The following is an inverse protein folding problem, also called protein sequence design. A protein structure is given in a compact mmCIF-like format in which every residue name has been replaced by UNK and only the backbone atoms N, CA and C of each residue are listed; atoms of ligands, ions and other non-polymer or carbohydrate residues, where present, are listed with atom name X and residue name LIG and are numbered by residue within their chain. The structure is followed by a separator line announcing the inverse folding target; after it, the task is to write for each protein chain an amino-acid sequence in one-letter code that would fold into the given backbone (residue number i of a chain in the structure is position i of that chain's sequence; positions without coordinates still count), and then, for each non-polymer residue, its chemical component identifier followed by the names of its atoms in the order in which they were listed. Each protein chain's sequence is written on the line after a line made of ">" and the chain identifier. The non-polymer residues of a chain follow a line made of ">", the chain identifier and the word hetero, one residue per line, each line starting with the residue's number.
data_IF_180761824531
#
_entry.id   IF_180761824531
#
_cell.length_a   1.000
_cell.length_b   1.000
_cell.length_c   1.000
_cell.angle_alpha   90.00
_cell.angle_beta   90.00
_cell.angle_gamma   90.00
#
_symmetry.space_group_name_H-M   'P 1'
#
loop_
_entity.id
_entity.type
_entity.pdbx_description
1 polymer ?
#
# COMPACT_ATOMS: atom_id res chain seq x y z
N UNK A 1 0.80 -8.03 0.18
CA UNK A 1 -0.57 -7.87 -0.73
C UNK A 1 -1.11 -6.42 -0.66
N UNK A 2 -1.47 -5.05 -1.43
CA UNK A 2 -1.68 -3.94 -1.44
C UNK A 2 -3.21 -3.65 -1.18
N UNK A 3 -3.48 -2.89 -0.44
CA UNK A 3 -4.88 -2.40 -0.48
C UNK A 3 -4.88 -1.06 -0.82
N UNK A 4 -6.11 -0.37 -1.73
CA UNK A 4 -6.50 0.92 -2.32
C UNK A 4 -7.26 1.31 -1.82
N UNK A 5 -7.07 2.93 -1.13
CA UNK A 5 -8.49 3.48 -0.81
C UNK A 5 -8.69 4.48 -1.26
N UNK A 6 -9.76 5.23 -1.77
CA UNK A 6 -10.59 6.46 -1.96
C UNK A 6 -9.77 6.84 -3.83
N UNK A 7 -9.33 5.81 -4.65
CA UNK A 7 -9.46 5.66 -5.62
C UNK A 7 -10.43 6.24 -6.58
N UNK A 8 -9.82 7.68 -7.45
CA UNK A 8 -11.35 8.11 -8.03
C UNK A 8 -10.73 7.86 -9.85
N UNK A 9 -11.12 6.56 -9.88
CA UNK A 9 -10.59 6.07 -11.69
C UNK A 9 -11.23 7.01 -12.39
N UNK A 10 -10.25 7.91 -13.56
CA UNK A 10 -10.67 8.38 -14.56
C UNK A 10 -10.74 7.51 -15.97
N UNK A 11 -11.21 7.24 -16.55
CA UNK A 11 -11.19 6.56 -18.18
C UNK A 11 -11.21 4.91 -17.82
N UNK A 12 -11.65 4.40 -16.68
CA UNK A 12 -12.04 2.72 -16.19
C UNK A 12 -13.98 3.20 -16.15
N UNK A 13 -14.15 1.89 -16.77
CA UNK A 13 -15.66 1.55 -17.53
C UNK A 13 -15.46 0.11 -17.08
N UNK A 14 -16.30 -0.23 -16.16
CA UNK A 14 -16.92 -1.52 -15.95
C UNK A 14 -18.27 -1.53 -17.37
N UNK A 15 -17.75 -1.96 -18.50
CA UNK A 15 -18.94 -2.47 -19.86
C UNK A 15 -18.49 -3.46 -20.44
N UNK A 16 -19.30 -3.39 -21.51
CA UNK A 16 -18.79 -4.30 -22.17
C UNK A 16 -18.04 -4.01 -23.50
N UNK A 17 -17.96 -3.19 -23.74
CA UNK A 17 -16.93 -2.57 -24.31
C UNK A 17 -15.74 -2.24 -24.23
N UNK A 18 -15.27 -1.83 -22.54
CA UNK A 18 -13.57 -1.95 -22.10
C UNK A 18 -13.67 -2.67 -21.15
N UNK A 19 -12.29 -3.27 -21.73
CA UNK A 19 -11.73 -4.52 -20.72
C UNK A 19 -11.38 -3.96 -19.44
N UNK A 20 -11.57 -4.87 -18.78
CA UNK A 20 -11.28 -4.39 -17.38
C UNK A 20 -10.53 -3.85 -16.76
N UNK A 21 -9.33 -3.52 -17.74
CA UNK A 21 -7.85 -2.88 -17.64
C UNK A 21 -8.36 -1.60 -16.74
N UNK A 22 -7.65 -1.71 -15.18
CA UNK A 22 -7.31 -0.09 -14.65
C UNK A 22 -5.43 0.05 -15.46
N UNK A 23 -5.89 1.44 -15.71
CA UNK A 23 -4.34 2.28 -16.17
C UNK A 23 -3.56 2.47 -14.71
N UNK A 24 -2.27 1.76 -14.87
CA UNK A 24 -1.38 1.96 -13.73
C UNK A 24 0.04 2.19 -14.24
N UNK A 25 0.54 2.61 -12.61
CA UNK A 25 1.86 2.34 -13.09
C UNK A 25 2.69 1.72 -12.33
N UNK A 26 3.78 0.86 -12.10
CA UNK A 26 4.11 -0.27 -11.42
C UNK A 26 5.57 0.51 -10.78
N UNK A 27 5.83 0.60 -9.05
CA UNK A 27 6.84 0.86 -8.56
C UNK A 27 8.57 0.61 -9.13
N UNK A 28 8.49 -0.51 -10.11
CA UNK A 28 10.18 -0.11 -11.15
C UNK A 28 9.65 0.93 -12.15
N UNK A 29 8.70 1.68 -12.58
CA UNK A 29 8.77 2.98 -13.31
C UNK A 29 8.25 4.01 -12.78
N UNK A 30 8.78 4.25 -11.05
CA UNK A 30 8.83 5.57 -10.64
C UNK A 30 10.22 6.50 -10.37
N UNK A 31 9.76 7.63 -10.43
CA UNK A 31 11.29 7.83 -9.41
C UNK A 31 11.46 8.25 -8.66
N UNK A 32 10.95 8.03 -7.48
CA UNK A 32 10.74 7.70 -5.96
C UNK A 32 11.33 6.97 -5.64
N UNK A 33 12.77 6.72 -4.84
CA UNK A 33 12.74 6.10 -3.95
C UNK A 33 11.61 5.45 -3.06
N UNK A 34 10.97 4.50 -3.03
CA UNK A 34 9.99 3.63 -2.33
C UNK A 34 10.12 2.88 -0.97
N UNK A 35 9.98 1.66 -0.44
CA UNK A 35 10.50 1.06 0.28
C UNK A 35 11.10 0.26 -0.11
N UNK A 36 12.86 0.18 0.91
CA UNK A 36 13.54 -0.98 0.21
C UNK A 36 13.40 -2.60 0.46
N UNK A 37 11.88 -2.61 1.21
CA UNK A 37 11.63 -4.08 0.97
C UNK A 37 10.10 -3.50 0.76
N UNK A 38 10.27 -3.91 -1.03
CA UNK A 38 8.96 -4.38 -1.44
C UNK A 38 9.25 -5.08 -2.76
N UNK A 39 7.74 -6.21 -3.46
CA UNK A 39 7.99 -6.65 -4.34
C UNK A 39 7.15 -5.33 -5.42
N UNK A 40 7.08 -5.84 -6.51
CA UNK A 40 6.69 -4.93 -7.98
C UNK A 40 4.73 -4.46 -7.24
N UNK A 41 4.67 -3.13 -6.93
CA UNK A 41 3.38 -2.75 -6.57
C UNK A 41 3.08 -1.76 -7.69
N UNK A 42 1.54 -2.50 -8.01
CA UNK A 42 0.72 -1.76 -8.96
C UNK A 42 0.04 -0.51 -8.10
N UNK A 43 -0.19 0.75 -8.92
CA UNK A 43 -0.25 1.91 -8.49
C UNK A 43 -1.42 2.71 -9.51
N UNK A 44 -2.55 2.45 -9.74
CA UNK A 44 -3.89 2.95 -10.40
C UNK A 44 -3.77 4.11 -10.35
N UNK A 45 -4.22 4.41 -11.66
CA UNK A 45 -4.55 5.65 -11.97
C UNK A 45 -5.97 6.42 -11.15
N UNK A 46 -5.66 7.69 -10.84
CA UNK A 46 -6.41 8.38 -10.00
C UNK A 46 -6.37 9.93 -10.15
N UNK A 47 -7.89 10.25 -10.80
CA UNK A 47 -7.79 12.25 -10.56
C UNK A 47 -7.62 12.93 -9.19
N UNK A 48 -7.32 12.15 -8.02
CA UNK A 48 -7.52 12.68 -6.68
C UNK A 48 -6.70 11.52 -5.70
N UNK A 49 -5.66 12.15 -4.72
CA UNK A 49 -5.02 11.74 -3.91
C UNK A 49 -5.75 10.39 -3.41
N UNK A 50 -5.15 8.92 -3.32
CA UNK A 50 -5.07 8.30 -2.33
C UNK A 50 -4.38 7.36 -1.84
N UNK A 51 -4.80 6.26 -0.75
CA UNK A 51 -3.88 5.61 -0.41
C UNK A 51 -3.21 4.39 -0.44
N UNK A 52 -2.00 3.79 -0.63
CA UNK A 52 -1.91 2.73 -0.70
C UNK A 52 -1.19 2.19 0.78
N UNK A 53 -2.14 0.65 1.44
CA UNK A 53 -1.34 0.21 2.50
C UNK A 53 -0.75 -1.14 1.78
N UNK A 54 0.60 -1.60 2.00
CA UNK A 54 1.05 -3.16 1.78
C UNK A 54 1.02 -4.00 3.22
N UNK A 55 0.42 -5.22 3.36
CA UNK A 55 1.47 -6.27 4.34
C UNK A 55 2.39 -6.41 3.31
N UNK A 56 3.49 -6.48 3.95
CA UNK A 56 4.84 -7.07 3.53
C UNK A 56 5.80 -7.49 4.53
N UNK A 57 5.29 -8.89 4.58
CA UNK A 57 6.34 -9.74 5.51
C UNK A 57 7.39 -10.15 5.39
N UNK A 58 8.16 -9.70 3.91
CA UNK A 58 9.76 -9.71 3.73
C UNK A 58 10.32 -9.15 4.48
N UNK A 59 9.72 -7.64 5.50
CA UNK A 59 10.29 -7.56 5.66
C UNK A 59 11.02 -7.75 7.39
N UNK A 60 10.39 -9.55 7.43
CA UNK A 60 10.74 -10.51 8.68
C UNK A 60 12.75 -10.39 8.15
N UNK A 61 13.01 -10.38 6.71
CA UNK A 61 14.12 -10.67 7.08
C UNK A 61 15.14 -9.45 6.98
N UNK A 62 14.49 -8.54 6.74
CA UNK A 62 15.04 -6.58 6.56
C UNK A 62 15.39 -6.05 8.07
N UNK A 63 14.74 -6.09 8.90
CA UNK A 63 14.12 -4.93 9.64
C UNK A 63 15.27 -4.44 10.48
N UNK A 64 16.06 -5.33 10.75
CA UNK A 64 17.44 -5.23 11.44
C UNK A 64 18.63 -4.19 10.44
N UNK A 65 18.25 -4.12 9.25
CA UNK A 65 19.22 -3.39 8.64
C UNK A 65 18.71 -2.17 7.85
N UNK A 66 17.52 -2.05 8.09
CA UNK A 66 16.95 -0.42 8.03
C UNK A 66 16.40 0.58 9.41
N UNK A 67 17.46 1.19 10.02
CA UNK A 67 16.76 2.13 11.09
C UNK A 67 15.59 2.29 11.01
N UNK A 68 14.55 2.34 12.26
CA UNK A 68 13.72 2.88 12.32
C UNK A 68 12.07 2.09 11.76
N UNK A 69 12.81 0.66 11.29
CA UNK A 69 11.50 -0.16 10.32
C UNK A 69 11.09 -1.82 11.78
N UNK A 70 10.12 -1.41 12.14
CA UNK A 70 9.57 -2.59 13.01
C UNK A 70 8.56 -3.47 12.49
N UNK A 71 8.15 -3.07 11.68
CA UNK A 71 6.71 -3.94 11.30
C UNK A 71 7.29 -4.70 9.60
N UNK A 72 5.94 -5.19 9.41
CA UNK A 72 5.80 -5.67 7.99
C UNK A 72 4.50 -4.70 7.16
N UNK A 73 4.75 -3.36 7.37
CA UNK A 73 3.97 -2.96 7.02
C UNK A 73 4.67 -1.33 6.31
N UNK A 74 4.02 -1.39 5.04
CA UNK A 74 4.40 -0.06 3.95
C UNK A 74 2.70 0.57 3.90
N UNK A 75 2.99 1.98 3.74
CA UNK A 75 2.01 2.97 3.50
C UNK A 75 2.48 3.92 2.72
N UNK A 76 1.66 4.55 2.10
CA UNK A 76 1.70 5.71 1.24
C UNK A 76 1.13 6.43 0.79
N UNK A 77 1.06 7.80 0.96
CA UNK A 77 0.12 8.38 0.16
C UNK A 77 1.26 8.67 -0.91
N UNK A 78 -0.31 8.39 -2.62
CA UNK A 78 -0.12 8.67 -3.63
C UNK A 78 -1.05 9.48 -4.64
N UNK A 79 -0.27 10.36 -4.83
CA UNK A 79 -0.46 11.52 -5.76
C UNK A 79 -0.15 11.49 -7.37
N UNK A 80 -0.98 11.28 -8.32
CA UNK A 80 -1.01 11.37 -9.36
C UNK A 80 -1.11 12.70 -9.77
N UNK A 81 -0.55 13.49 -10.54
CA UNK A 81 -0.44 14.89 -11.42
C UNK A 81 -0.75 14.79 -12.69
N UNK A 82 -1.71 15.14 -13.82
CA UNK A 82 -1.64 15.49 -15.09
C UNK A 82 -0.37 16.52 -15.26
N UNK A 83 0.61 16.34 -15.77
CA UNK A 83 1.64 16.79 -16.69
C UNK A 83 1.74 17.88 -18.06
N UNK A 84 1.76 18.92 -17.92
CA UNK A 84 1.99 19.52 -19.60
C UNK A 84 3.37 20.08 -19.27
N UNK A 85 4.29 19.50 -19.96
CA UNK A 85 5.46 20.04 -20.16
C UNK A 85 5.63 20.66 -21.51
N UNK A 86 5.28 21.69 -22.06
CA UNK A 86 5.00 22.43 -23.35
C UNK A 86 4.20 21.20 -24.46
N UNK A 87 4.46 20.71 -25.58
CA UNK A 87 3.43 19.59 -26.09
C UNK A 87 3.65 18.45 -25.62
N UNK A 88 4.05 18.06 -24.54
CA UNK A 88 3.81 16.47 -24.20
C UNK A 88 3.12 16.44 -22.73
N UNK A 89 1.97 15.65 -22.67
CA UNK A 89 1.23 15.60 -21.94
C UNK A 89 1.39 13.97 -21.11
N UNK A 90 1.64 14.15 -20.09
CA UNK A 90 1.85 12.53 -19.28
C UNK A 90 1.37 12.77 -17.31
N UNK A 91 1.30 11.18 -17.13
CA UNK A 91 0.90 11.49 -15.81
C UNK A 91 2.58 11.17 -14.97
N UNK A 92 2.60 12.41 -13.70
CA UNK A 92 3.28 12.18 -12.91
C UNK A 92 2.96 11.44 -11.39
N UNK A 93 3.42 10.41 -10.95
CA UNK A 93 2.81 9.67 -9.93
C UNK A 93 4.08 10.26 -9.00
N UNK A 94 3.16 10.45 -7.88
CA UNK A 94 4.53 11.23 -6.49
C UNK A 94 4.31 10.68 -4.90
N UNK A 95 4.70 10.03 -4.27
CA UNK A 95 4.61 9.37 -2.87
C UNK A 95 5.23 10.57 -1.72
N UNK A 96 4.02 10.72 -0.51
CA UNK A 96 4.03 11.47 0.42
C UNK A 96 4.07 10.15 1.37
N UNK A 97 4.87 10.07 2.71
CA UNK A 97 5.95 11.11 2.51
C UNK A 97 7.24 11.17 2.20
N UNK A 98 7.95 12.04 1.95
CA UNK A 98 8.81 12.01 1.40
C UNK A 98 9.97 13.26 1.97
N UNK A 99 11.10 12.99 2.77
CA UNK A 99 11.57 11.69 2.93
C UNK A 99 10.69 10.83 3.82
N UNK A 100 10.81 9.44 4.57
CA UNK A 100 10.03 9.15 5.15
C UNK A 100 10.21 9.48 6.65
N UNK A 101 9.50 9.48 7.34
CA UNK A 101 9.41 9.90 8.66
C UNK A 101 10.48 8.85 9.34
N UNK A 102 10.14 7.94 9.29
CA UNK A 102 10.87 6.40 10.05
C UNK A 102 12.10 5.93 9.40
N UNK A 103 12.24 5.96 7.91
CA UNK A 103 13.20 4.99 7.66
C UNK A 103 14.46 6.34 7.25
N UNK A 104 13.59 7.65 6.97
CA UNK A 104 14.43 8.74 6.51
C UNK A 104 14.96 8.90 4.99
N UNK A 105 16.05 9.90 4.43
CA UNK A 105 16.31 9.58 3.24
C UNK A 105 16.84 8.22 2.89
N UNK A 106 16.82 7.72 1.31
CA UNK A 106 16.28 8.97 0.54
C UNK A 106 14.34 7.97 0.15
N UNK A 107 14.11 7.19 1.09
CA UNK A 107 12.42 6.64 1.06
C UNK A 107 11.90 7.18 1.21
N UNK A 108 10.52 6.94 0.58
CA UNK A 108 9.18 7.80 0.90
C UNK A 108 8.08 6.28 1.24
N UNK A 109 7.18 7.46 2.34
CA UNK A 109 6.45 6.52 2.71
C UNK A 109 6.44 6.07 4.05
N UNK A 110 5.37 5.29 4.67
CA UNK A 110 5.98 4.88 6.16
C UNK A 110 6.67 3.00 5.68
N UNK A 111 7.48 3.14 5.53
CA UNK A 111 7.96 1.74 5.29
C UNK A 111 8.45 0.73 6.61
N UNK A 112 7.76 -0.65 6.26
CA UNK A 112 8.59 -1.17 7.17
C UNK A 112 7.98 -0.92 8.97
N UNK A 113 6.69 -0.14 9.25
CA UNK A 113 5.89 0.16 9.91
C UNK A 113 5.30 -0.75 11.02
N UNK A 114 4.84 -0.89 12.24
CA UNK A 114 4.71 -1.64 13.10
C UNK A 114 5.27 -2.33 13.96
N UNK A 115 4.30 -3.67 14.69
CA UNK A 115 5.03 -4.65 15.30
C UNK A 115 4.47 -6.08 14.54
N UNK A 116 5.42 -6.92 15.35
CA UNK A 116 4.85 -8.34 15.30
C UNK A 116 4.66 -8.68 16.22
N UNK A 117 3.58 -10.21 16.86
CA UNK A 117 3.69 -9.83 18.51
C UNK A 117 3.00 -11.98 18.53
N UNK A 118 4.14 -12.89 19.18
CA UNK A 118 4.73 -12.34 20.00
C UNK A 118 5.95 -12.09 19.25
N UNK A 119 6.61 -12.08 18.35
CA UNK A 119 7.84 -12.12 17.95
C UNK A 119 7.94 -12.18 16.51
N UNK A 120 8.45 -11.60 15.45
CA UNK A 120 8.90 -11.38 14.18
C UNK A 120 8.34 -12.83 13.64
N UNK A 121 7.39 -12.77 12.37
CA UNK A 121 6.52 -14.01 12.20
C UNK A 121 6.91 -13.93 10.95
N UNK A 122 6.39 -14.83 9.98
CA UNK A 122 6.30 -15.25 8.37
C UNK A 122 5.19 -16.10 8.16
N UNK A 123 4.10 -15.70 7.33
CA UNK A 123 3.12 -16.76 6.99
C UNK A 123 3.53 -17.92 6.15
N UNK A 124 3.38 -19.07 6.46
CA UNK A 124 3.72 -20.27 5.82
C UNK A 124 2.83 -20.54 4.67
N UNK A 125 3.59 -21.24 3.79
CA UNK A 125 2.74 -22.60 2.72
C UNK A 125 1.21 -23.20 3.05
N UNK A 126 0.16 -22.12 2.77
CA UNK A 126 -0.85 -23.30 2.74
C UNK A 126 -1.43 -22.08 3.98
N UNK A 127 -0.77 -21.46 4.42
CA UNK A 127 -2.00 -20.13 5.68
C UNK A 127 -2.40 -19.46 5.51
N UNK A 128 -3.73 -19.17 6.05
CA UNK A 128 -4.41 -18.16 5.50
C UNK A 128 -4.30 -17.34 6.58
N UNK A 129 -4.31 -15.94 6.19
CA UNK A 129 -3.96 -14.92 6.71
C UNK A 129 -4.85 -13.63 6.23
N UNK A 130 -5.43 -13.55 7.66
CA UNK A 130 -6.88 -12.21 7.87
C UNK A 130 -5.92 -11.10 7.99
N UNK A 131 -6.11 -10.05 7.04
CA UNK A 131 -5.39 -8.48 6.89
C UNK A 131 -6.40 -7.79 6.54
N UNK A 132 -6.61 -6.75 7.67
CA UNK A 132 -7.37 -5.70 8.15
C UNK A 132 -6.97 -4.63 7.86
N UNK A 133 -7.20 -3.55 6.77
CA UNK A 133 -6.60 -2.20 6.77
C UNK A 133 -8.06 -0.85 7.05
N UNK A 134 -7.89 -0.04 7.79
CA UNK A 134 -8.48 0.89 8.05
C UNK A 134 -8.31 2.25 7.78
N UNK A 135 -8.75 3.47 7.47
CA UNK A 135 -8.76 4.30 7.57
C UNK A 135 -9.75 5.03 8.29
N UNK A 136 -9.29 5.97 9.00
CA UNK A 136 -10.04 6.92 10.22
C UNK A 136 -10.12 8.49 9.55
N UNK A 137 -11.15 9.14 8.79
CA UNK A 137 -10.95 10.44 8.56
C UNK A 137 -11.22 11.05 10.33
N UNK A 138 -11.65 10.81 11.10
CA UNK A 138 -11.78 11.75 12.47
C UNK A 138 -9.95 12.01 13.16
N UNK A 139 -9.21 10.82 12.98
CA UNK A 139 -8.15 10.70 13.07
C UNK A 139 -6.87 11.07 12.22
N UNK A 140 -7.64 11.62 10.73
CA UNK A 140 -7.15 11.00 9.73
C UNK A 140 -5.62 10.27 9.56
N UNK A 141 -6.07 8.73 10.07
CA UNK A 141 -4.58 7.79 10.24
C UNK A 141 -5.13 6.14 9.51
N UNK A 142 -3.98 5.47 8.95
CA UNK A 142 -4.33 4.25 9.01
C UNK A 142 -3.82 3.48 10.17
N UNK A 143 -4.89 2.10 10.25
CA UNK A 143 -4.62 1.38 10.95
C UNK A 143 -4.33 -0.23 10.20
N UNK A 144 -3.36 -0.69 10.70
CA UNK A 144 -4.05 -2.26 9.95
C UNK A 144 -3.29 -3.16 11.04
N UNK A 145 -4.19 -4.33 10.82
CA UNK A 145 -3.81 -5.37 11.21
C UNK A 145 -3.72 -6.89 10.58
N UNK A 146 -2.80 -7.50 10.69
CA UNK A 146 -2.89 -9.17 9.87
C UNK A 146 -2.79 -10.26 11.21
N UNK A 147 -3.91 -11.06 11.34
CA UNK A 147 -3.39 -12.74 11.75
C UNK A 147 -3.01 -13.91 11.06
N UNK A 148 -2.23 -14.63 11.23
CA UNK A 148 -2.56 -16.31 11.22
C UNK A 148 -3.52 -16.81 11.32
N UNK A 149 -4.51 -17.07 10.68
CA UNK A 149 -5.70 -17.86 10.93
C UNK A 149 -4.97 -19.36 11.56
N UNK A 150 -4.24 -20.21 10.58
CA UNK A 150 -3.88 -20.98 11.09
C UNK A 150 -2.91 -20.84 12.87
N UNK A 151 -2.43 -20.22 13.09
CA UNK A 151 -1.12 -19.71 14.09
C UNK A 151 -2.38 -18.32 14.99
N UNK A 152 -3.47 -18.36 15.77
CA UNK A 152 -4.00 -17.25 15.34
C UNK A 152 -3.58 -16.06 16.58
N UNK A 153 -2.34 -16.48 17.46
CA UNK A 153 -1.65 -15.34 18.12
C UNK A 153 -0.23 -14.91 17.66
N UNK A 154 0.01 -15.14 16.22
CA UNK A 154 1.21 -14.55 15.12
C UNK A 154 0.02 -13.08 14.65
N UNK A 155 0.27 -12.23 15.08
CA UNK A 155 -0.44 -10.99 15.07
C UNK A 155 0.60 -10.26 14.25
N UNK A 156 0.04 -9.07 13.88
CA UNK A 156 1.01 -7.80 13.33
C UNK A 156 -0.30 -6.99 13.07
N UNK A 157 0.63 -5.52 13.87
CA UNK A 157 -0.29 -4.54 13.48
C UNK A 157 0.51 -3.04 13.21
N UNK A 158 -0.46 -1.77 12.97
CA UNK A 158 0.53 -0.59 12.47
C UNK A 158 -0.63 0.35 13.10
N UNK A 159 0.02 1.57 13.33
CA UNK A 159 -0.62 2.77 13.29
C UNK A 159 0.04 3.71 12.33
N UNK A 160 -0.19 5.05 11.58
CA UNK A 160 -0.02 5.90 11.07
C UNK A 160 -0.58 6.78 11.27
N UNK A 161 -0.38 7.91 11.47
CA UNK A 161 -0.98 9.38 11.47
C UNK A 161 -0.80 10.21 10.29
N UNK A 162 -1.09 10.85 9.17
CA UNK A 162 -1.28 11.30 7.64
C UNK A 162 -1.26 12.75 7.54
N UNK A 163 -1.67 13.07 9.13
CA UNK A 163 -1.43 14.85 8.89
C UNK A 163 -0.64 15.58 8.15
N UNK A 164 -0.82 16.57 7.63
CA UNK A 164 0.42 17.20 7.09
C UNK A 164 0.29 16.62 5.51
N UNK A 165 -0.41 15.58 5.08
CA UNK A 165 0.40 14.40 4.05
C UNK A 165 -1.08 14.11 3.19
N UNK A 166 -2.47 13.88 3.77
CA UNK A 166 -3.40 13.76 3.26
C UNK A 166 -4.69 14.00 3.93
N UNK A 167 -5.60 14.89 2.89
CA UNK A 167 -6.75 15.61 3.44
C UNK A 167 -7.72 14.29 3.16
N UNK A 168 -9.08 14.24 4.48
CA UNK A 168 -9.46 13.05 4.13
C UNK A 168 -10.42 13.10 2.86
N UNK A 169 -11.12 12.51 1.97
CA UNK A 169 -11.15 12.73 0.73
C UNK A 169 -13.36 13.05 1.39
N UNK A 170 -13.55 13.74 0.19
CA UNK A 170 -15.02 14.46 0.37
C UNK A 170 -15.97 13.18 -0.01
N UNK A 171 -17.43 13.29 0.86
CA UNK A 171 -18.26 12.33 0.67
C UNK A 171 -18.86 11.94 -0.61
N UNK A 172 -18.63 11.25 -1.04
CA UNK A 172 -18.78 10.48 -2.28
C UNK A 172 -18.52 9.12 -2.51
N UNK A 173 -18.88 8.21 -3.78
CA UNK A 173 -18.41 7.12 -4.25
C UNK A 173 -17.01 6.96 -4.40
N UNK A 174 -16.43 6.09 -3.99
CA UNK A 174 -14.63 6.08 -4.47
C UNK A 174 -14.35 4.40 -5.26
N UNK A 175 -13.79 4.09 -6.04
CA UNK A 175 -12.66 2.63 -6.28
C UNK A 175 -11.78 2.24 -4.74
N UNK A 176 -11.95 1.24 -3.87
CA UNK A 176 -11.23 0.49 -3.74
C UNK A 176 -10.28 -0.96 -4.14
N UNK A 177 -9.63 -1.26 -3.85
CA UNK A 177 -9.23 -2.72 -4.86
C UNK A 177 -8.03 -3.23 -3.27
N UNK A 178 -7.78 -4.95 -3.51
CA UNK A 178 -6.50 -5.23 -2.97
C UNK A 178 -5.81 -6.25 -3.99
N UNK A 179 -4.73 -5.91 -4.41
CA UNK A 179 -3.42 -6.70 -5.07
C UNK A 179 -2.75 -7.12 -4.49
N UNK A 180 -2.41 -8.66 -5.11
CA UNK A 180 -1.18 -8.97 -4.88
C UNK A 180 -0.11 -9.23 -5.75
N UNK A 181 1.15 -8.79 -5.35
CA UNK A 181 2.31 -8.91 -6.32
C UNK A 181 3.81 -9.57 -5.11
N UNK A 182 4.63 -10.47 -6.08
CA UNK A 182 5.41 -10.98 -6.01
C UNK A 182 6.77 -9.48 -6.38
N UNK A 183 8.01 -10.32 -5.29
CA UNK A 183 9.49 -10.21 -5.78
C UNK A 183 10.18 -10.80 -6.01
N UNK A 184 11.86 -10.03 -6.20
CA UNK A 184 12.65 -11.33 -7.09
C UNK A 184 13.20 -12.22 -5.95
N UNK A 185 13.32 -11.75 -4.54
CA UNK A 185 14.31 -12.66 -3.60
C UNK A 185 13.35 -13.13 -3.02
N UNK A 186 12.39 -12.70 -2.42
CA UNK A 186 11.34 -13.81 -1.61
C UNK A 186 10.02 -13.54 -2.13
N UNK A 187 9.93 -14.49 -3.32
CA UNK A 187 8.12 -14.95 -4.37
C UNK A 187 7.49 -15.43 -2.99
N UNK A 188 6.58 -14.64 -3.07
CA UNK A 188 5.48 -15.28 -1.96
C UNK A 188 4.29 -15.84 -2.56
N UNK A 189 4.00 -17.02 -3.16
CA UNK A 189 2.74 -17.68 -3.40
C UNK A 189 1.63 -17.51 -2.55
N UNK A 190 1.25 -16.40 -2.96
CA UNK A 190 -0.14 -15.83 -1.89
C UNK A 190 -1.10 -15.65 -2.70
N UNK A 191 -2.55 -16.05 -2.56
CA UNK A 191 -4.04 -15.43 -3.80
C UNK A 191 -4.63 -14.89 -2.41
N UNK A 192 -5.52 -13.91 -3.21
CA UNK A 192 -6.54 -13.03 -2.68
C UNK A 192 -7.63 -14.20 -2.52
N UNK A 193 -8.07 -14.97 -1.75
CA UNK A 193 -9.44 -15.89 -1.43
C UNK A 193 -10.28 -15.35 -0.70
N UNK A 194 -10.56 -14.18 -0.63
CA UNK A 194 -11.48 -13.17 -0.02
C UNK A 194 -11.40 -12.01 0.17
N UNK A 195 -12.53 -11.00 -0.16
CA UNK A 195 -12.18 -9.72 -0.08
C UNK A 195 -13.66 -8.77 0.51
N UNK A 196 -13.61 -7.99 1.71
CA UNK A 196 -14.88 -7.74 2.18
C UNK A 196 -14.51 -6.20 2.69
N UNK A 197 -15.08 -5.48 2.01
CA UNK A 197 -15.81 -3.80 2.52
C UNK A 197 -16.38 -3.39 3.89
N UNK A 198 -16.51 -3.22 4.63
CA UNK A 198 -16.97 -3.22 5.96
C UNK A 198 -17.76 -1.35 5.65
N UNK A 199 -19.06 -1.84 5.26
CA UNK A 199 -19.92 -0.64 5.51
C UNK A 199 -20.57 0.28 6.76
#
# INVERSE_FOLDING_TARGET
>A
MTFYFFVEPYGWSVSSTYNQSVLYVTSLNVSQYLSPVMGDVIFPNSSANYLAVQFDPAWFYNYNYYTGAAGPWNAWVVDETFVHHGRVRYYSISFAPSPSPNLGPPWSGWDGVGTWSPYPWLPGPGDYVLVCVTYSPSTNSLYGFAEDLNYPWLVSSFSVNLNGYFSPPSSRTYAFGVGAGTGSTYAADWSIVYVWEGS
#
